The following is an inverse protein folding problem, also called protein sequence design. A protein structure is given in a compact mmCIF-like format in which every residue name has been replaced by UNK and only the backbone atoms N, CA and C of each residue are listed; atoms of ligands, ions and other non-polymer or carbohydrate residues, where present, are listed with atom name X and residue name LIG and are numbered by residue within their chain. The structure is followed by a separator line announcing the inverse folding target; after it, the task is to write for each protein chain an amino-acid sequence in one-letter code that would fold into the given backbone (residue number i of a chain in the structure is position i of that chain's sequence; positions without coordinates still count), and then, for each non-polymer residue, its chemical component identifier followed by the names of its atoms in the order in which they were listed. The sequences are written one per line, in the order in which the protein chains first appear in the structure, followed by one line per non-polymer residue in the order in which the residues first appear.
data_IF_503044479812
#
_entry.id   IF_503044479812
#
_cell.length_a   1.000
_cell.length_b   1.000
_cell.length_c   1.000
_cell.angle_alpha   90.00
_cell.angle_beta   90.00
_cell.angle_gamma   90.00
#
_symmetry.space_group_name_H-M   'P 1'
#
loop_
_entity.id
_entity.type
_entity.pdbx_description
1 polymer ?
#
# COMPACT_ATOMS: atom_id res chain seq x y z
N UNK A 1 -2.04 -19.19 -2.64
CA UNK A 1 -1.79 -19.28 -1.46
C UNK A 1 -0.91 -20.24 -1.48
N UNK A 2 0.56 -19.70 -0.97
CA UNK A 2 1.42 -20.30 -0.66
C UNK A 2 1.91 -20.24 0.53
N UNK A 3 1.65 -21.45 1.64
CA UNK A 3 1.89 -21.61 2.93
C UNK A 3 3.19 -22.32 2.68
N UNK A 4 4.61 -21.68 3.32
CA UNK A 4 5.42 -22.60 3.65
C UNK A 4 5.90 -22.64 5.37
N UNK A 5 5.52 -24.16 6.28
CA UNK A 5 5.66 -24.31 6.92
C UNK A 5 6.70 -24.52 7.23
N UNK A 6 7.95 -23.04 8.21
CA UNK A 6 9.39 -22.84 8.22
C UNK A 6 9.65 -23.81 9.56
N UNK A 7 9.58 -25.18 10.02
CA UNK A 7 9.81 -25.79 11.03
C UNK A 7 8.80 -25.55 12.02
N UNK A 8 9.07 -26.68 13.08
CA UNK A 8 7.78 -27.34 14.23
C UNK A 8 7.10 -26.27 14.56
N UNK A 9 8.12 -24.56 14.66
CA UNK A 9 7.49 -23.84 15.86
C UNK A 9 7.11 -22.72 15.42
N UNK A 10 7.33 -22.63 14.24
CA UNK A 10 6.84 -20.82 13.72
C UNK A 10 6.03 -20.90 12.49
N UNK A 11 5.29 -20.27 12.38
CA UNK A 11 3.69 -19.96 11.80
C UNK A 11 4.27 -18.52 11.05
N UNK A 12 4.41 -18.63 9.88
CA UNK A 12 4.57 -17.44 9.10
C UNK A 12 3.09 -17.36 8.10
N UNK A 13 2.28 -16.20 8.42
CA UNK A 13 1.11 -15.72 7.91
C UNK A 13 0.99 -14.67 6.42
N UNK A 14 1.19 -15.55 5.41
CA UNK A 14 0.57 -14.81 4.29
C UNK A 14 -0.27 -14.18 3.82
N UNK A 15 -1.05 -13.33 4.04
CA UNK A 15 -2.59 -12.93 4.21
C UNK A 15 -3.44 -13.87 3.93
N UNK A 16 -4.73 -13.41 4.71
CA UNK A 16 -6.03 -12.57 3.99
C UNK A 16 -6.98 -12.61 5.35
N UNK A 17 -6.99 -11.52 5.18
CA UNK A 17 -8.06 -11.08 6.50
C UNK A 17 -8.12 -11.09 7.82
N UNK A 18 -8.52 -10.57 8.97
CA UNK A 18 -8.97 -11.00 10.29
C UNK A 18 -9.66 -12.01 10.58
N UNK A 19 -10.58 -12.24 9.61
CA UNK A 19 -11.49 -13.40 9.70
C UNK A 19 -10.47 -14.85 9.40
N UNK A 20 -9.34 -14.98 9.45
CA UNK A 20 -8.90 -16.06 8.77
C UNK A 20 -7.99 -16.59 10.27
N UNK A 21 -7.77 -15.74 10.97
CA UNK A 21 -7.24 -15.63 12.87
C UNK A 21 -8.28 -17.16 13.68
N UNK A 22 -9.53 -16.78 13.14
CA UNK A 22 -10.67 -17.56 14.01
C UNK A 22 -10.48 -18.60 13.11
N UNK A 23 -9.92 -19.17 11.80
CA UNK A 23 -10.14 -20.07 11.14
C UNK A 23 -9.32 -21.26 11.29
N UNK A 24 -7.91 -20.68 12.06
CA UNK A 24 -6.74 -21.25 12.58
C UNK A 24 -7.38 -21.85 13.41
N UNK A 25 -7.10 -21.63 14.46
CA UNK A 25 -7.96 -22.32 15.62
C UNK A 25 -8.62 -23.95 15.47
N UNK A 26 -9.46 -24.12 14.19
CA UNK A 26 -10.02 -25.05 13.51
C UNK A 26 -9.21 -26.00 13.03
N UNK A 27 -7.88 -26.03 12.86
CA UNK A 27 -7.03 -26.65 11.70
C UNK A 27 -5.71 -27.05 12.22
N UNK A 28 -4.81 -26.07 12.94
CA UNK A 28 -3.75 -25.94 14.19
C UNK A 28 -4.14 -26.05 15.31
N UNK A 29 -3.80 -26.17 16.44
CA UNK A 29 -3.96 -26.07 18.11
C UNK A 29 -2.78 -24.45 17.72
N UNK A 30 -3.44 -23.41 18.05
CA UNK A 30 -2.87 -22.31 17.59
C UNK A 30 -2.05 -21.70 19.13
N UNK A 31 -2.21 -22.83 20.37
CA UNK A 31 -1.28 -22.40 22.08
C UNK A 31 -0.04 -23.30 21.57
N UNK A 32 0.39 -24.25 20.60
CA UNK A 32 1.36 -24.71 20.22
C UNK A 32 2.27 -23.97 19.04
N UNK A 33 1.57 -22.47 18.97
CA UNK A 33 2.69 -21.58 18.12
C UNK A 33 3.56 -20.69 18.83
N UNK A 34 4.97 -20.51 18.64
CA UNK A 34 5.69 -19.66 19.58
C UNK A 34 6.09 -18.38 19.35
N UNK A 35 5.65 -18.40 17.73
CA UNK A 35 6.12 -17.46 17.21
C UNK A 35 5.51 -16.89 15.95
N UNK A 36 4.79 -15.47 16.12
CA UNK A 36 3.88 -15.08 15.01
C UNK A 36 4.62 -13.96 14.24
N UNK A 37 5.04 -14.17 12.69
CA UNK A 37 5.87 -13.08 12.12
C UNK A 37 4.79 -12.25 10.98
N UNK A 38 4.22 -10.88 11.46
CA UNK A 38 3.17 -10.53 10.64
C UNK A 38 4.01 -9.71 9.15
N UNK A 39 3.98 -10.39 8.43
CA UNK A 39 4.10 -10.09 6.79
C UNK A 39 3.12 -9.43 5.82
N UNK A 40 2.12 -8.62 6.44
CA UNK A 40 0.66 -8.40 5.86
C UNK A 40 1.00 -7.01 5.23
N UNK A 41 2.06 -6.76 5.06
CA UNK A 41 2.71 -5.11 4.45
C UNK A 41 2.12 -4.25 5.34
N UNK A 42 1.98 -2.70 4.89
CA UNK A 42 1.79 -1.61 5.52
C UNK A 42 0.55 -0.99 4.90
N UNK A 43 -0.30 -0.02 5.67
CA UNK A 43 -1.51 0.89 4.97
C UNK A 43 -1.12 2.39 5.17
N UNK A 44 -0.74 3.08 4.29
CA UNK A 44 -0.63 4.82 4.20
C UNK A 44 -1.22 5.40 4.64
N UNK A 45 -0.93 6.17 5.90
CA UNK A 45 -1.89 7.19 6.37
C UNK A 45 -1.63 8.50 5.69
N UNK A 46 -2.53 9.16 5.10
CA UNK A 46 -2.57 10.54 4.42
C UNK A 46 -2.98 11.63 4.96
N UNK A 47 -3.44 11.01 6.28
CA UNK A 47 -4.46 12.49 7.67
C UNK A 47 -3.45 13.38 7.56
N UNK A 48 -2.26 13.06 7.88
CA UNK A 48 -1.30 14.49 7.87
C UNK A 48 -1.26 15.77 6.86
N UNK A 49 -1.67 15.27 5.77
CA UNK A 49 -1.94 16.01 4.93
C UNK A 49 -3.59 17.09 5.01
N UNK A 50 -3.30 18.13 5.74
CA UNK A 50 -4.17 19.23 6.16
C UNK A 50 -4.84 20.03 5.35
N UNK A 51 -5.50 19.85 4.35
CA UNK A 51 -5.99 20.27 3.08
C UNK A 51 -7.14 19.46 2.73
N UNK A 52 -8.39 20.47 2.75
CA UNK A 52 -9.51 20.22 2.29
C UNK A 52 -9.90 19.04 1.05
N UNK A 53 -10.95 18.01 1.02
CA UNK A 53 -11.39 17.84 -0.30
C UNK A 53 -10.44 17.12 -1.17
N UNK A 54 -9.21 16.57 -0.73
CA UNK A 54 -7.55 16.18 -1.18
C UNK A 54 -7.98 14.47 -1.23
N UNK A 55 -8.67 13.89 0.02
CA UNK A 55 -8.60 12.63 0.34
C UNK A 55 -9.79 11.89 -0.04
N UNK A 56 -10.36 10.94 -0.72
CA UNK A 56 -11.73 10.07 -0.91
C UNK A 56 -12.21 9.37 0.81
N UNK A 57 -13.05 9.08 0.22
CA UNK A 57 -13.84 8.40 1.59
C UNK A 57 -12.92 6.88 1.74
N UNK A 58 -12.34 6.78 1.44
CA UNK A 58 -11.14 5.95 2.06
C UNK A 58 -10.25 6.25 2.65
N UNK A 59 -9.55 7.53 2.90
CA UNK A 59 -8.66 8.22 2.52
C UNK A 59 -7.47 8.04 1.99
N UNK A 60 -7.71 8.15 0.85
CA UNK A 60 -6.24 8.13 -0.22
C UNK A 60 -6.50 9.07 -0.92
N UNK A 61 -5.60 9.52 -1.54
CA UNK A 61 -5.19 10.91 -1.95
C UNK A 61 -5.90 10.78 -3.19
N UNK A 62 -6.86 11.61 -3.71
CA UNK A 62 -7.49 12.12 -5.25
C UNK A 62 -6.83 12.13 -5.87
N UNK A 63 -6.18 12.22 -7.10
CA UNK A 63 -5.12 12.43 -8.16
C UNK A 63 -5.57 11.50 -9.95
N UNK A 64 -5.30 12.15 -10.68
CA UNK A 64 -4.99 11.47 -11.81
C UNK A 64 -3.78 11.65 -12.25
N UNK A 65 -2.88 10.28 -12.25
CA UNK A 65 -1.32 10.02 -12.76
C UNK A 65 -0.52 11.31 -11.82
N UNK A 66 -1.10 11.36 -10.56
CA UNK A 66 -0.34 12.16 -9.68
C UNK A 66 -0.75 13.96 -9.57
N UNK A 67 -1.52 13.93 -10.47
CA UNK A 67 -2.15 15.68 -10.30
C UNK A 67 -3.24 15.66 -9.44
N UNK A 68 -3.28 16.52 -8.23
CA UNK A 68 -4.47 16.81 -7.12
C UNK A 68 -5.63 17.27 -7.95
N UNK A 69 -6.56 17.54 -7.55
CA UNK A 69 -8.09 18.25 -7.89
C UNK A 69 -7.27 19.69 -7.41
N UNK A 70 -6.69 20.10 -6.77
CA UNK A 70 -6.42 21.08 -5.72
C UNK A 70 -4.87 21.56 -6.68
N UNK A 71 -4.73 22.78 -7.02
CA UNK A 71 -3.87 23.36 -7.64
C UNK A 71 -2.60 23.65 -6.61
N UNK A 72 -1.65 23.31 -7.27
CA UNK A 72 -0.07 23.13 -6.59
C UNK A 72 0.30 22.18 -5.72
N UNK A 73 -0.66 20.89 -5.56
CA UNK A 73 -0.41 20.03 -5.28
C UNK A 73 -0.53 19.08 -6.00
N UNK A 74 0.67 18.00 -6.02
CA UNK A 74 1.16 16.84 -6.63
C UNK A 74 1.61 15.59 -5.92
N UNK A 75 1.66 14.23 -6.33
CA UNK A 75 1.45 13.11 -5.65
C UNK A 75 2.80 12.78 -6.66
N UNK A 76 3.62 11.93 -5.77
CA UNK A 76 4.40 10.66 -6.59
C UNK A 76 4.63 9.73 -6.08
N UNK A 77 5.15 8.60 -6.62
CA UNK A 77 5.56 7.27 -5.92
C UNK A 77 4.13 6.52 -5.28
N UNK A 78 3.13 6.83 -5.66
CA UNK A 78 1.90 6.25 -5.45
C UNK A 78 1.50 5.13 -6.24
N UNK A 79 1.10 3.48 -5.92
CA UNK A 79 0.67 2.56 -6.67
C UNK A 79 -0.16 3.13 -7.49
N UNK A 80 0.08 2.31 -8.84
CA UNK A 80 -0.97 2.63 -10.16
C UNK A 80 -1.10 4.05 -10.77
N UNK A 81 0.24 4.84 -10.42
CA UNK A 81 0.20 6.11 -11.16
C UNK A 81 0.10 6.07 -13.04
N UNK A 82 1.18 5.39 -13.32
CA UNK A 82 1.55 4.64 -14.74
C UNK A 82 1.51 3.42 -14.89
N UNK A 83 1.77 2.91 -13.83
CA UNK A 83 2.50 1.49 -13.81
C UNK A 83 2.23 0.78 -12.15
N UNK A 84 2.07 -0.33 -12.10
CA UNK A 84 2.15 -1.34 -11.00
C UNK A 84 3.29 -0.64 -10.30
N UNK A 85 4.83 -0.79 -10.87
CA UNK A 85 5.63 -0.32 -10.44
C UNK A 85 6.09 1.32 -10.07
N UNK A 86 5.00 1.74 -9.95
CA UNK A 86 4.96 3.48 -9.58
C UNK A 86 5.28 3.99 -8.30
N UNK A 87 5.12 2.93 -7.81
CA UNK A 87 5.59 3.25 -5.62
C UNK A 87 7.01 2.34 -5.67
N UNK A 88 7.60 2.30 -6.78
CA UNK A 88 9.08 1.22 -6.51
C UNK A 88 9.90 1.94 -7.07
N UNK A 89 11.35 2.20 -6.68
CA UNK A 89 12.65 2.81 -6.86
C UNK A 89 13.17 3.29 -8.66
N UNK A 90 12.67 1.59 -8.97
CA UNK A 90 13.02 1.45 -10.26
C UNK A 90 12.07 2.14 -11.38
N UNK A 91 10.86 1.86 -11.00
CA UNK A 91 9.28 2.51 -11.87
C UNK A 91 8.91 3.76 -11.62
N UNK A 92 9.00 4.43 -10.86
CA UNK A 92 8.56 5.56 -10.55
C UNK A 92 9.47 6.75 -11.08
N UNK A 93 10.14 6.64 -12.19
CA UNK A 93 10.68 7.83 -13.19
C UNK A 93 9.55 8.31 -14.45
N UNK A 94 8.79 7.54 -14.42
CA UNK A 94 7.64 8.03 -15.46
C UNK A 94 6.69 8.49 -14.93
N UNK A 95 6.53 8.43 -13.62
CA UNK A 95 5.75 9.42 -13.03
C UNK A 95 6.42 10.70 -12.97
N UNK A 96 7.34 10.95 -12.22
CA UNK A 96 8.40 11.70 -12.53
C UNK A 96 8.28 12.84 -13.65
N UNK A 97 8.74 12.00 -14.51
CA UNK A 97 8.76 12.86 -16.40
C UNK A 97 7.39 12.91 -16.39
N UNK A 98 6.28 12.93 -16.24
CA UNK A 98 4.72 12.98 -16.59
C UNK A 98 4.48 14.24 -15.60
N UNK A 99 4.82 14.06 -14.23
CA UNK A 99 4.72 15.87 -13.07
C UNK A 99 5.32 17.04 -13.96
N UNK A 100 6.52 16.29 -14.17
CA UNK A 100 7.64 17.34 -14.74
C UNK A 100 6.64 18.23 -16.14
N UNK A 101 6.45 17.50 -17.17
CA UNK A 101 5.93 17.69 -18.05
C UNK A 101 4.50 18.60 -17.84
N UNK A 102 3.73 18.26 -16.58
CA UNK A 102 2.52 19.12 -16.41
C UNK A 102 3.15 20.44 -15.96
N UNK A 103 3.95 20.52 -15.07
CA UNK A 103 4.86 21.54 -14.34
C UNK A 103 4.96 22.56 -15.00
N UNK A 104 5.99 22.05 -16.15
CA UNK A 104 6.10 22.96 -17.64
C UNK A 104 5.68 23.55 -17.91
N UNK A 105 4.40 22.62 -18.63
CA UNK A 105 3.50 23.83 -19.12
C UNK A 105 2.57 24.85 -18.42
N UNK A 106 2.72 25.23 -16.93
CA UNK A 106 2.31 25.79 -16.16
C UNK A 106 2.60 27.38 -15.62
N UNK A 107 4.16 27.07 -16.30
CA UNK A 107 4.84 28.27 -16.23
C UNK A 107 5.30 28.84 -17.78
#
# INVERSE_FOLDING_TARGET
MLRKKCNSNTLLIYFIDHSFIKKFDHFYDISSIQNIIWSTGFVPDYKWIDIEGILDAKGFPLHKRGVSPTQGLYYIGLPWQHQRGSALICGVGKDAEFLYSVLKKMN
#
